data_IF_573740388491
#
_entry.id   IF_573740388491
#
_cell.length_a   1.000
_cell.length_b   1.000
_cell.length_c   1.000
_cell.angle_alpha   90.00
_cell.angle_beta   90.00
_cell.angle_gamma   90.00
#
_symmetry.space_group_name_H-M   'P 1'
#
loop_
_entity.id
_entity.type
_entity.pdbx_description
1 polymer ?
#
# COMPACT_ATOMS: atom_id res chain seq x y z
N UNK A 1 15.01 -3.27 -9.78
CA UNK A 1 15.27 -2.45 -11.28
C UNK A 1 15.72 -1.62 -11.11
N UNK A 2 17.09 -1.01 -11.97
CA UNK A 2 17.21 0.45 -11.77
C UNK A 2 16.30 1.01 -13.40
N UNK A 3 15.56 1.16 -13.53
CA UNK A 3 14.92 1.41 -14.40
C UNK A 3 15.50 2.57 -14.94
N UNK A 4 16.12 3.08 -16.23
CA UNK A 4 17.16 3.84 -16.52
C UNK A 4 16.64 4.48 -17.84
N UNK A 5 15.09 4.69 -18.28
CA UNK A 5 14.52 5.04 -18.62
C UNK A 5 14.02 6.53 -18.37
N UNK A 6 14.63 7.44 -18.86
CA UNK A 6 13.91 9.12 -18.61
C UNK A 6 12.64 9.42 -18.25
N UNK A 7 11.96 8.48 -19.19
CA UNK A 7 10.08 8.75 -18.79
C UNK A 7 9.58 7.86 -18.09
N UNK A 8 10.31 7.19 -17.32
CA UNK A 8 9.66 6.49 -16.60
C UNK A 8 9.29 7.32 -15.05
N UNK A 9 8.07 6.95 -14.71
CA UNK A 9 7.64 7.70 -13.60
C UNK A 9 6.24 7.23 -12.73
N UNK A 10 6.32 7.33 -11.65
CA UNK A 10 4.58 6.77 -11.15
C UNK A 10 4.99 5.96 -9.96
N UNK A 11 4.39 5.35 -8.98
CA UNK A 11 3.83 4.42 -8.27
C UNK A 11 3.33 3.20 -8.78
N UNK A 12 3.71 1.83 -8.37
CA UNK A 12 3.44 0.92 -9.19
C UNK A 12 3.64 -0.24 -7.80
N UNK A 13 2.83 -1.39 -7.80
CA UNK A 13 2.52 -2.14 -6.76
C UNK A 13 2.64 -3.75 -7.08
N UNK A 14 3.24 -4.46 -6.49
CA UNK A 14 3.73 -5.98 -6.73
C UNK A 14 3.19 -7.09 -5.57
N UNK A 15 2.55 -7.91 -6.43
CA UNK A 15 2.23 -9.24 -5.71
C UNK A 15 2.60 -10.39 -6.39
N UNK A 16 2.65 -11.49 -5.05
CA UNK A 16 2.65 -12.61 -6.25
C UNK A 16 1.89 -13.25 -7.01
N UNK A 17 2.14 -13.56 -8.07
CA UNK A 17 1.08 -13.91 -9.28
C UNK A 17 1.36 -14.49 -10.43
N UNK A 18 1.18 -15.16 -10.74
CA UNK A 18 1.54 -16.18 -12.29
C UNK A 18 0.60 -16.49 -13.34
N UNK A 19 0.67 -16.32 -14.54
CA UNK A 19 -0.49 -16.31 -15.63
C UNK A 19 -0.85 -17.54 -15.38
N UNK A 20 -0.30 -18.81 -15.04
CA UNK A 20 -0.40 -19.86 -15.08
C UNK A 20 -0.87 -20.93 -14.26
N UNK A 21 -0.50 -20.51 -13.15
CA UNK A 21 -0.63 -21.10 -11.17
C UNK A 21 -1.03 -19.73 -10.72
N UNK A 22 -0.99 -20.39 -9.27
CA UNK A 22 -0.76 -19.95 -8.17
C UNK A 22 -1.03 -18.36 -8.25
N UNK A 23 -2.20 -17.76 -7.26
CA UNK A 23 -1.97 -15.92 -7.02
C UNK A 23 -2.28 -16.00 -5.58
N UNK A 24 -1.54 -15.05 -5.22
CA UNK A 24 -2.16 -14.52 -3.46
C UNK A 24 -2.88 -13.59 -3.73
N UNK A 25 -4.11 -14.26 -3.17
CA UNK A 25 -5.31 -13.37 -3.23
C UNK A 25 -5.43 -11.57 -1.95
N UNK A 26 -4.62 -12.44 -1.04
CA UNK A 26 -4.35 -11.05 0.35
C UNK A 26 -3.26 -10.16 -0.41
N UNK A 27 -2.33 -10.87 -1.06
CA UNK A 27 -0.66 -10.01 -1.54
C UNK A 27 -1.84 -9.12 -2.45
N UNK A 28 -2.62 -9.87 -4.13
CA UNK A 28 -3.52 -8.65 -4.68
C UNK A 28 -4.05 -8.02 -4.11
N UNK A 29 -4.67 -7.78 -3.10
CA UNK A 29 -6.05 -7.34 -2.19
C UNK A 29 -5.19 -6.12 -1.93
N UNK A 30 -4.25 -6.63 -1.13
CA UNK A 30 -3.37 -5.14 -0.12
C UNK A 30 -2.82 -4.44 -0.97
N UNK A 31 -1.99 -5.01 -2.41
CA UNK A 31 -1.48 -4.36 -3.10
C UNK A 31 -2.65 -3.50 -3.94
N UNK A 32 -3.81 -3.47 -4.41
CA UNK A 32 -4.35 -2.70 -4.48
C UNK A 32 -5.19 -1.81 -3.78
N UNK A 33 -5.33 -1.91 -2.84
CA UNK A 33 -5.50 -0.97 -1.57
C UNK A 33 -4.08 -0.09 -1.65
N UNK A 34 -3.21 -0.21 -1.43
CA UNK A 34 -1.70 0.70 -1.37
C UNK A 34 -1.65 1.63 -2.64
N UNK A 35 -1.92 0.63 -3.80
CA UNK A 35 -1.99 1.41 -5.17
C UNK A 35 -3.19 2.48 -5.12
N UNK A 36 -4.22 2.21 -5.11
CA UNK A 36 -5.20 3.55 -4.59
C UNK A 36 -5.05 4.63 -3.77
N UNK A 37 -4.45 3.98 -2.72
CA UNK A 37 -4.45 5.33 -1.31
C UNK A 37 -3.02 5.65 -1.35
N UNK A 38 -2.07 5.26 -2.09
CA UNK A 38 -1.10 6.30 -2.34
C UNK A 38 -0.87 7.07 -3.41
N UNK A 39 -1.83 6.89 -4.61
CA UNK A 39 -1.98 7.39 -5.60
C UNK A 39 -2.61 8.65 -5.24
N UNK A 40 -4.00 8.41 -4.96
CA UNK A 40 -5.42 9.41 -4.31
C UNK A 40 -4.29 10.44 -3.45
N UNK A 41 -3.09 10.27 -2.71
CA UNK A 41 -2.64 11.07 -1.78
C UNK A 41 -1.60 11.67 -2.53
N UNK A 42 -0.77 11.38 -3.33
CA UNK A 42 0.34 11.73 -3.47
C UNK A 42 -0.06 12.56 -4.78
N UNK A 43 -0.92 12.07 -6.09
CA UNK A 43 -0.92 12.25 -7.49
C UNK A 43 0.10 11.96 -7.96
N UNK A 44 1.07 11.07 -7.89
CA UNK A 44 1.87 10.46 -8.51
C UNK A 44 1.31 9.54 -9.52
N UNK A 45 1.62 9.24 -10.70
CA UNK A 45 1.14 8.34 -11.55
C UNK A 45 0.65 7.47 -10.98
N UNK A 46 -0.59 6.37 -11.36
CA UNK A 46 -0.46 5.11 -11.37
C UNK A 46 -0.26 4.02 -12.29
N UNK A 47 0.65 3.34 -12.05
CA UNK A 47 1.59 2.10 -12.97
C UNK A 47 0.64 1.50 -12.52
N UNK A 48 -0.04 1.18 -11.66
CA UNK A 48 -1.35 -0.12 -11.37
C UNK A 48 -0.77 -0.93 -10.72
N UNK A 49 -1.10 -1.89 -10.46
CA UNK A 49 -0.64 -3.41 -9.77
C UNK A 49 -0.43 -4.82 -10.42
N UNK A 50 0.58 -5.31 -10.49
CA UNK A 50 1.12 -6.27 -11.44
C UNK A 50 1.38 -7.41 -10.67
N UNK A 51 1.25 -8.73 -10.89
CA UNK A 51 1.36 -10.40 -10.73
C UNK A 51 3.06 -10.54 -11.12
N UNK A 52 3.62 -10.74 -10.09
CA UNK A 52 5.35 -11.24 -10.37
C UNK A 52 5.26 -12.84 -9.25
N UNK A 53 6.50 -13.48 -10.07
CA UNK A 53 7.03 -14.90 -9.42
C UNK A 53 8.65 -14.41 -9.10
N UNK A 54 8.50 -13.11 -8.96
CA UNK A 54 9.87 -12.76 -7.76
C UNK A 54 10.26 -13.98 -6.59
N UNK A 55 11.11 -14.01 -6.24
CA UNK A 55 11.52 -14.74 -5.01
C UNK A 55 11.15 -14.02 -3.88
N UNK A 56 11.47 -12.55 -3.70
CA UNK A 56 10.69 -11.51 -2.51
C UNK A 56 9.84 -11.98 -2.42
N UNK A 57 8.73 -12.10 -3.36
CA UNK A 57 7.49 -12.78 -3.04
C UNK A 57 6.41 -14.07 -3.16
N UNK A 58 7.06 -14.94 -3.70
CA UNK A 58 7.06 -15.96 -3.17
C UNK A 58 7.37 -16.68 -2.25
N UNK A 59 8.23 -16.41 -1.52
CA UNK A 59 9.36 -17.58 -0.62
C UNK A 59 8.82 -16.76 0.82
N UNK A 60 8.13 -15.80 0.83
CA UNK A 60 7.82 -15.27 2.31
C UNK A 60 6.37 -16.40 2.48
N UNK A 61 6.10 -16.62 3.67
CA UNK A 61 5.24 -17.15 4.65
C UNK A 61 4.33 -16.05 4.97
N UNK A 62 4.31 -15.22 4.73
CA UNK A 62 3.42 -13.95 5.16
C UNK A 62 3.17 -13.31 3.76
N UNK A 63 1.67 -12.56 3.51
CA UNK A 63 1.21 -12.40 2.10
C UNK A 63 2.64 -10.67 2.07
N UNK A 64 3.15 -10.62 1.24
CA UNK A 64 3.81 -9.66 0.29
C UNK A 64 3.89 -8.93 -0.46
N UNK A 65 4.14 -7.88 -0.49
CA UNK A 65 3.82 -6.29 -1.60
C UNK A 65 5.23 -5.82 -1.72
N UNK A 66 5.52 -5.62 -2.63
CA UNK A 66 6.49 -4.54 -3.30
C UNK A 66 5.87 -3.39 -3.67
N UNK A 67 6.28 -2.34 -3.19
CA UNK A 67 5.82 -0.77 -3.65
C UNK A 67 6.86 -0.05 -3.87
N UNK A 68 6.93 0.30 -5.60
CA UNK A 68 7.38 1.28 -6.23
C UNK A 68 7.01 2.36 -5.98
N UNK A 69 7.58 3.56 -5.08
CA UNK A 69 6.82 4.73 -4.70
C UNK A 69 7.46 5.64 -5.61
N UNK A 70 8.05 5.62 -6.79
CA UNK A 70 8.25 6.64 -8.05
C UNK A 70 10.48 6.11 -8.37
N UNK A 71 10.27 6.87 -9.20
CA UNK A 71 11.28 6.96 -9.87
C UNK A 71 12.37 8.14 -9.91
N UNK A 72 13.29 7.91 -9.30
CA UNK A 72 14.53 9.25 -8.82
C UNK A 72 15.02 9.67 -10.22
N UNK A 73 15.22 8.77 -11.08
CA UNK A 73 15.49 9.50 -12.36
C UNK A 73 14.22 10.44 -12.76
N UNK A 74 13.18 10.33 -12.66
CA UNK A 74 12.10 11.40 -12.70
C UNK A 74 12.33 12.57 -11.99
N UNK A 75 12.59 13.82 -12.63
CA UNK A 75 12.33 15.18 -12.18
C UNK A 75 11.14 15.11 -11.16
N UNK A 76 10.00 15.05 -11.72
CA UNK A 76 8.71 14.78 -10.97
C UNK A 76 8.82 14.33 -10.09
N UNK A 77 9.00 12.69 -9.89
CA UNK A 77 8.71 11.88 -8.64
C UNK A 77 9.87 12.19 -7.54
N UNK A 78 11.13 12.74 -8.20
CA UNK A 78 11.93 13.16 -7.18
C UNK A 78 11.92 14.42 -6.64
N UNK A 79 11.22 15.12 -7.60
CA UNK A 79 10.93 16.43 -6.65
C UNK A 79 9.83 16.18 -5.40
N UNK A 80 8.86 15.39 -5.60
CA UNK A 80 7.89 14.54 -4.45
C UNK A 80 8.45 13.99 -3.51
N UNK A 81 9.33 12.98 -3.74
CA UNK A 81 9.66 12.35 -2.92
C UNK A 81 10.67 13.00 -1.84
N UNK A 82 11.60 13.87 -2.41
CA UNK A 82 12.17 15.14 -1.33
C UNK A 82 11.53 15.87 0.23
N UNK A 83 10.76 16.20 -0.35
CA UNK A 83 9.61 16.13 0.77
C UNK A 83 8.87 15.52 1.93
N UNK A 84 9.41 15.73 2.68
CA UNK A 84 8.76 15.24 3.90
C UNK A 84 6.95 14.95 3.67
N UNK A 85 6.13 16.14 3.73
CA UNK A 85 5.10 15.81 3.02
C UNK A 85 4.31 14.43 1.96
N UNK A 86 5.24 14.68 1.01
CA UNK A 86 4.66 13.19 0.20
C UNK A 86 5.01 11.93 0.85
N UNK A 87 6.42 12.11 1.79
CA UNK A 87 6.52 10.90 2.50
C UNK A 87 5.76 10.17 3.38
N UNK A 88 5.13 11.02 3.96
CA UNK A 88 4.14 11.38 5.36
C UNK A 88 2.62 10.32 4.17
N UNK A 89 1.94 11.27 3.03
CA UNK A 89 1.06 11.05 2.32
C UNK A 89 0.93 9.31 1.89
N UNK A 90 2.38 9.05 1.50
CA UNK A 90 2.92 7.69 1.30
C UNK A 90 2.94 6.58 2.59
N UNK A 91 3.60 7.22 3.44
CA UNK A 91 3.57 6.08 5.03
C UNK A 91 1.49 5.88 5.14
N UNK A 92 1.13 6.85 5.21
CA UNK A 92 -0.68 7.12 5.54
C UNK A 92 -1.31 6.22 4.61
N UNK A 93 -0.79 6.07 3.46
CA UNK A 93 -1.72 5.50 2.45
C UNK A 93 -0.95 3.85 2.71
N UNK A 94 -0.03 3.68 2.94
CA UNK A 94 0.61 1.89 3.00
C UNK A 94 -0.31 1.72 4.59
N UNK A 95 -0.69 2.25 5.54
CA UNK A 95 -1.26 2.45 6.68
C UNK A 95 -2.86 2.04 6.70
N UNK A 96 -3.21 3.03 5.50
CA UNK A 96 -4.71 3.19 5.35
C UNK A 96 -4.98 1.60 4.53
N UNK A 97 -4.20 1.53 3.30
CA UNK A 97 -4.39 0.27 3.52
C UNK A 97 -4.01 -1.26 3.78
N UNK A 98 -3.33 -1.40 4.76
CA UNK A 98 -3.52 -2.40 5.92
C UNK A 98 -4.48 -2.76 6.60
N UNK A 99 -4.98 -1.57 7.36
CA UNK A 99 -6.41 -1.40 8.35
C UNK A 99 -7.60 -1.28 7.35
N UNK A 100 -7.56 -1.23 5.76
CA UNK A 100 -8.75 -1.80 5.22
C UNK A 100 -8.51 -3.40 5.13
N UNK A 101 -7.34 -3.60 4.47
CA UNK A 101 -7.35 -5.40 4.67
C UNK A 101 -8.23 -5.82 5.97
N UNK A 102 -7.10 -5.61 7.19
CA UNK A 102 -7.14 -6.58 8.32
C UNK A 102 -8.33 -5.86 9.28
N UNK A 103 -8.71 -4.35 10.03
CA UNK A 103 -9.70 -4.22 10.57
C UNK A 103 -10.45 -3.51 10.34
N UNK A 104 -10.68 -2.83 9.35
CA UNK A 104 -11.89 -2.25 8.68
C UNK A 104 -12.75 -2.78 7.79
N UNK A 105 -12.71 -3.80 7.04
CA UNK A 105 -13.30 -4.77 7.06
C UNK A 105 -13.96 -3.83 5.38
N UNK A 106 -15.48 -4.61 5.06
CA UNK A 106 -16.46 -3.65 4.27
C UNK A 106 -17.15 -2.58 4.86
N UNK A 107 -16.61 -1.49 5.20
CA UNK A 107 -16.11 0.09 5.67
C UNK A 107 -16.19 0.53 4.66
N UNK A 108 -16.96 1.32 3.47
CA UNK A 108 -15.81 1.57 2.56
C UNK A 108 -15.87 2.71 2.58
N UNK A 109 -15.00 3.58 3.28
CA UNK A 109 -14.62 4.97 3.31
C UNK A 109 -14.10 5.19 2.11
N UNK A 110 -14.28 6.10 1.36
CA UNK A 110 -14.09 6.69 0.14
C UNK A 110 -12.19 6.77 0.30
N UNK A 111 -11.31 6.17 -0.73
CA UNK A 111 -10.25 6.24 -0.88
C UNK A 111 -9.33 7.99 -0.91
N UNK A 112 -8.45 7.54 0.16
CA UNK A 112 -7.55 8.72 1.02
C UNK A 112 -8.12 9.89 1.65
N UNK A 113 -9.50 9.55 2.29
CA UNK A 113 -9.72 10.12 3.07
C UNK A 113 -9.74 9.65 4.77
N UNK A 114 -8.56 8.37 4.72
CA UNK A 114 -8.62 8.27 6.61
C UNK A 114 -7.43 9.17 6.70
N UNK A 115 -6.83 9.96 7.84
CA UNK A 115 -5.65 10.50 8.31
C UNK A 115 -5.28 9.42 9.29
N UNK A 116 -4.15 9.45 9.91
CA UNK A 116 -3.13 8.92 10.21
C UNK A 116 -4.11 9.57 12.07
N UNK A 117 -4.75 10.31 12.60
CA UNK A 117 -5.22 10.17 13.25
C UNK A 117 -6.42 9.58 13.46
N UNK A 118 -7.15 9.30 12.67
CA UNK A 118 -8.71 8.79 12.25
C UNK A 118 -8.19 7.03 12.66
N UNK A 119 -6.93 6.69 11.75
CA UNK A 119 -6.48 5.50 11.65
C UNK A 119 -5.93 4.72 13.08
N UNK A 120 -4.91 5.83 14.51
CA UNK A 120 -4.94 5.87 15.43
C UNK A 120 -6.34 5.55 16.65
N UNK A 121 -6.99 6.32 16.33
CA UNK A 121 -8.09 5.96 17.39
C UNK A 121 -8.87 4.98 16.68
N UNK A 122 -8.92 4.47 15.16
CA UNK A 122 -9.88 3.34 15.36
C UNK A 122 -9.01 2.18 16.18
N UNK A 123 -7.42 2.10 15.88
CA UNK A 123 -6.87 1.34 16.69
C UNK A 123 -6.96 0.78 18.23
N UNK A 124 -6.87 1.95 18.92
CA UNK A 124 -7.10 2.03 19.96
C UNK A 124 -8.83 1.89 20.62
N UNK A 125 -9.65 1.99 19.98
CA UNK A 125 -10.84 1.59 20.03
C UNK A 125 -11.31 -0.15 20.32
N UNK A 126 -10.08 -0.83 18.87
CA UNK A 126 -10.33 -1.96 18.53
C UNK A 126 -9.23 -2.97 20.00
N UNK A 127 -8.44 -2.19 20.42
CA UNK A 127 -7.80 -2.47 21.52
C UNK A 127 -8.59 -2.64 22.85
N UNK A 128 -9.64 -1.75 23.04
CA UNK A 128 -9.97 -1.29 23.89
C UNK A 128 -11.43 -2.77 23.77
N UNK A 129 -12.24 -2.68 22.98
CA UNK A 129 -13.09 -4.09 22.20
C UNK A 129 -12.67 -5.08 22.89
N UNK A 130 -11.29 -5.63 22.68
CA UNK A 130 -10.07 -6.94 22.59
C UNK A 130 -10.31 -7.12 24.26
N UNK A 131 -9.86 -6.01 25.09
CA UNK A 131 -9.59 -6.17 26.23
C UNK A 131 -10.75 -6.45 27.26
N UNK A 132 -11.89 -5.57 26.73
CA UNK A 132 -13.00 -5.30 27.31
C UNK A 132 -14.10 -7.48 27.26
N UNK A 133 -13.81 -7.96 25.50
CA UNK A 133 -14.12 -9.08 25.69
C UNK A 133 -13.50 -10.25 26.41
N UNK A 134 -12.16 -10.01 26.57
CA UNK A 134 -11.32 -10.82 27.36
C UNK A 134 -11.54 -10.86 29.19
N UNK A 135 -12.49 -9.89 29.52
CA UNK A 135 -12.10 -9.76 30.89
C UNK A 135 -13.09 -10.65 31.42
N UNK A 136 -13.53 -11.82 31.06
CA UNK A 136 -14.53 -12.99 31.99
C UNK A 136 -13.82 -13.05 33.34
#
# INVERSE_FOLDING_TARGET
ETQTSPSANGVASFYFGSSHGSVSTIGRNLADFIQREVVARTGLRDCRTHGRTWDLLRLTRMPTVQVDVGYITSPRDRGMLVTPQARDAIAEGILAAVKRLYLLGKNDRPTGTFTFAELLAHEMSVEQAGRASGSC
#
